data_IF_199835383987
#
_entry.id   IF_199835383987
#
_cell.length_a   1.000
_cell.length_b   1.000
_cell.length_c   1.000
_cell.angle_alpha   90.00
_cell.angle_beta   90.00
_cell.angle_gamma   90.00
#
_symmetry.space_group_name_H-M   'P 1'
#
loop_
_entity.id
_entity.type
_entity.pdbx_description
1 polymer ?
#
# COMPACT_ATOMS: atom_id res chain seq x y z
N UNK A 1 -0.39 -10.27 8.48
CA UNK A 1 -0.99 -8.37 8.70
C UNK A 1 -2.41 -8.26 8.03
N UNK A 2 -3.05 -7.00 8.15
CA UNK A 2 -3.57 -6.72 7.60
C UNK A 2 -3.27 -5.66 6.35
N UNK A 3 -4.53 -5.29 5.33
CA UNK A 3 -4.18 -4.21 4.13
C UNK A 3 -4.88 -3.35 4.61
N UNK A 4 -4.26 -2.29 4.48
CA UNK A 4 -4.96 -1.10 4.60
C UNK A 4 -4.54 -0.01 2.76
N UNK A 5 -5.96 0.48 3.10
CA UNK A 5 -5.59 2.00 1.61
C UNK A 5 -6.28 2.64 2.31
N UNK A 6 -5.33 3.78 1.51
CA UNK A 6 -5.70 5.46 1.21
C UNK A 6 -5.57 5.68 0.22
N UNK A 7 -6.31 6.95 -0.55
CA UNK A 7 -7.05 7.53 -1.28
C UNK A 7 -6.39 9.16 -1.41
N UNK A 8 -6.56 9.30 -0.07
CA UNK A 8 -5.94 11.24 0.10
C UNK A 8 -5.25 11.15 1.48
N UNK A 9 -3.94 12.04 1.27
CA UNK A 9 -3.91 12.70 0.27
C UNK A 9 -3.06 12.34 -1.14
N UNK A 10 -2.32 10.97 -0.82
CA UNK A 10 -1.77 10.41 -1.64
C UNK A 10 -2.46 8.65 -1.30
N UNK A 11 -2.90 8.20 -2.79
CA UNK A 11 -2.88 6.87 -2.56
C UNK A 11 -1.72 6.20 -2.18
N UNK A 12 -2.55 4.90 -1.26
CA UNK A 12 -1.13 3.72 -1.11
C UNK A 12 -1.71 2.70 -0.16
N UNK A 13 -1.26 1.65 -1.26
CA UNK A 13 -1.59 0.59 -0.04
C UNK A 13 -0.83 -0.52 0.86
N UNK A 14 -1.61 -0.28 2.21
CA UNK A 14 0.04 -0.89 2.99
C UNK A 14 -0.66 -1.91 4.02
N UNK A 15 0.43 -2.87 3.78
CA UNK A 15 0.56 -3.75 4.91
C UNK A 15 1.32 -3.53 6.39
N UNK A 16 0.55 -3.95 7.46
CA UNK A 16 0.81 -3.61 8.69
C UNK A 16 -0.12 -4.76 9.70
N UNK A 17 -0.09 -4.58 10.85
CA UNK A 17 -0.08 -4.95 11.95
C UNK A 17 -1.83 -4.67 12.86
N UNK A 18 -2.00 -3.03 12.21
CA UNK A 18 -2.97 -2.66 12.96
C UNK A 18 -2.30 -0.85 12.10
N UNK A 19 -3.67 0.13 12.34
CA UNK A 19 -4.12 1.51 11.62
C UNK A 19 -2.55 2.56 12.10
N UNK A 20 -2.48 2.18 12.85
CA UNK A 20 -1.17 2.96 13.89
C UNK A 20 0.42 2.99 13.18
N UNK A 21 0.78 1.18 12.80
CA UNK A 21 1.49 1.35 11.99
C UNK A 21 1.64 1.79 11.07
N UNK A 22 0.23 1.62 10.19
CA UNK A 22 -0.13 2.36 8.51
C UNK A 22 -0.03 3.26 8.51
N UNK A 23 -0.30 4.14 9.68
CA UNK A 23 -0.23 5.49 9.63
C UNK A 23 1.66 6.51 10.28
N UNK A 24 2.17 5.79 10.43
CA UNK A 24 3.65 5.81 10.81
C UNK A 24 4.30 5.47 9.68
N UNK A 25 4.21 3.97 8.97
CA UNK A 25 4.93 3.98 7.29
C UNK A 25 4.43 4.60 6.49
N UNK A 26 3.33 5.42 6.53
CA UNK A 26 2.47 6.67 5.57
C UNK A 26 3.39 7.99 5.81
N UNK A 27 2.97 8.42 7.41
CA UNK A 27 4.51 9.62 7.67
C UNK A 27 5.53 9.53 6.94
N UNK A 28 6.12 8.12 7.79
CA UNK A 28 7.62 8.14 7.24
C UNK A 28 7.88 8.39 5.39
N UNK A 29 7.04 8.16 4.38
CA UNK A 29 6.76 8.29 3.40
C UNK A 29 7.18 9.51 2.83
N UNK A 30 5.39 10.44 3.15
CA UNK A 30 5.05 11.80 3.38
C UNK A 30 5.32 12.90 4.10
N UNK A 31 5.99 12.49 5.29
CA UNK A 31 5.88 13.44 6.14
C UNK A 31 4.70 13.46 6.94
N UNK A 32 4.74 14.27 8.35
CA UNK A 32 3.80 14.46 9.27
C UNK A 32 2.74 15.19 8.94
N UNK A 33 2.55 16.32 7.58
CA UNK A 33 1.60 16.93 7.57
C UNK A 33 0.78 16.48 6.58
N UNK A 34 0.34 15.17 5.75
CA UNK A 34 0.27 14.73 4.81
C UNK A 34 -1.06 13.89 5.09
N UNK A 35 -1.52 13.73 6.40
CA UNK A 35 -1.86 12.59 7.04
C UNK A 35 -3.33 11.99 6.02
N UNK A 36 -3.46 10.63 6.04
CA UNK A 36 -4.69 10.31 5.47
C UNK A 36 -5.97 10.13 6.25
N UNK A 37 -7.11 11.35 5.07
CA UNK A 37 -8.08 10.78 6.16
C UNK A 37 -8.63 10.28 6.51
N UNK A 38 -8.46 8.77 5.97
CA UNK A 38 -9.02 7.66 6.82
C UNK A 38 -8.48 6.12 5.81
N UNK A 39 -7.87 5.20 6.53
CA UNK A 39 -7.67 4.19 6.00
C UNK A 39 -9.15 2.77 5.84
N UNK A 40 -8.78 2.43 4.50
CA UNK A 40 -9.64 1.65 4.93
C UNK A 40 -9.01 0.09 4.68
N UNK A 41 -9.91 -0.67 5.65
CA UNK A 41 -9.13 -2.51 5.36
C UNK A 41 -9.83 -3.07 4.85
N UNK A 42 -8.83 -3.71 3.75
CA UNK A 42 -8.81 -4.66 3.05
C UNK A 42 -8.82 -6.03 3.38
N UNK A 43 -9.75 -6.77 2.77
CA UNK A 43 -8.96 -8.81 2.49
C UNK A 43 -8.16 -8.95 1.84
N UNK A 44 -7.62 -10.14 1.87
CA UNK A 44 -6.19 -10.45 0.51
C UNK A 44 -6.35 -10.13 -0.93
N UNK A 45 -7.53 -10.53 -1.27
CA UNK A 45 -7.88 -10.98 -2.48
C UNK A 45 -8.31 -9.13 -3.13
N UNK A 46 -8.75 -8.54 -2.24
CA UNK A 46 -9.01 -7.18 -2.86
C UNK A 46 -7.81 -6.01 -2.91
N UNK A 47 -6.83 -6.75 -1.71
CA UNK A 47 -5.14 -6.15 -2.09
C UNK A 47 -4.45 -6.93 -3.34
N UNK A 48 -4.60 -8.25 -3.64
CA UNK A 48 -3.95 -8.76 -4.80
C UNK A 48 -4.55 -8.26 -6.07
N UNK A 49 -5.95 -7.82 -6.14
CA UNK A 49 -6.69 -7.28 -7.20
C UNK A 49 -6.55 -5.45 -7.50
N UNK A 50 -5.76 -5.03 -6.26
CA UNK A 50 -5.01 -3.98 -6.33
C UNK A 50 -3.66 -3.52 -6.96
N UNK A 51 -3.10 -4.93 -6.92
CA UNK A 51 -1.68 -4.81 -6.59
C UNK A 51 -1.75 -5.00 -8.73
N UNK A 52 -2.36 -6.30 -8.82
CA UNK A 52 -2.72 -6.42 -10.40
C UNK A 52 -3.38 -5.41 -11.34
N UNK A 53 -3.96 -4.62 -10.78
CA UNK A 53 -4.27 -3.69 -11.65
C UNK A 53 -3.50 -2.47 -11.70
N UNK A 54 -2.56 -2.53 -10.70
CA UNK A 54 -1.20 -1.13 -10.65
C UNK A 54 -0.64 -1.39 -11.83
N UNK A 55 -0.01 0.04 -12.52
CA UNK A 55 1.39 -0.11 -13.40
C UNK A 55 2.12 0.37 -12.78
N UNK A 56 3.66 0.15 -13.40
CA UNK A 56 4.70 1.11 -13.09
C UNK A 56 4.90 2.10 -13.72
N UNK A 57 5.62 3.07 -13.27
CA UNK A 57 6.23 4.46 -13.53
C UNK A 57 6.22 4.25 -15.42
N UNK A 58 6.67 2.88 -15.77
CA UNK A 58 6.87 2.80 -17.26
C UNK A 58 5.59 2.12 -18.15
N UNK A 59 4.89 2.28 -16.81
CA UNK A 59 3.15 1.83 -17.58
C UNK A 59 2.60 0.22 -18.00
N UNK A 60 4.00 -0.65 -17.45
CA UNK A 60 3.91 -1.81 -17.68
C UNK A 60 3.12 -2.77 -16.46
N UNK A 61 2.38 -3.30 -16.49
CA UNK A 61 1.30 -4.04 -15.33
C UNK A 61 2.61 -4.41 -14.07
N UNK A 62 2.03 -4.19 -13.00
CA UNK A 62 2.80 -4.76 -11.77
C UNK A 62 2.43 -6.35 -11.79
N UNK A 63 3.31 -7.00 -11.01
CA UNK A 63 2.69 -8.94 -11.36
C UNK A 63 2.65 -8.93 -9.46
N UNK A 64 2.13 -10.41 -9.23
CA UNK A 64 2.10 -10.86 -8.31
C UNK A 64 3.70 -10.81 -7.59
N UNK A 65 4.24 -12.05 -8.58
CA UNK A 65 5.54 -12.31 -8.27
C UNK A 65 6.51 -10.64 -7.66
N UNK A 66 6.49 -9.73 -8.14
CA UNK A 66 7.07 -8.59 -7.61
C UNK A 66 7.01 -8.16 -6.34
N UNK A 67 5.89 -8.23 -5.88
CA UNK A 67 5.31 -8.02 -4.57
C UNK A 67 4.91 -8.93 -3.45
N UNK A 68 4.77 -10.23 -4.04
CA UNK A 68 5.25 -11.50 -3.01
C UNK A 68 5.48 -11.39 -1.70
N UNK A 69 7.45 -11.30 -2.08
CA UNK A 69 8.02 -10.91 -1.06
C UNK A 69 7.42 -9.65 0.43
N UNK A 70 7.09 -8.80 -0.01
CA UNK A 70 6.10 -7.47 0.58
C UNK A 70 4.90 -8.16 1.39
N UNK A 71 4.17 -8.55 0.38
CA UNK A 71 2.83 -9.31 1.18
C UNK A 71 3.04 -10.69 1.76
N UNK A 72 4.42 -11.37 2.03
CA UNK A 72 4.67 -12.66 3.08
C UNK A 72 6.17 -11.74 3.96
N UNK A 73 6.13 -9.93 3.78
CA UNK A 73 6.74 -9.70 4.94
C UNK A 73 6.50 -9.93 6.02
N UNK A 74 7.23 -10.06 7.31
CA UNK A 74 6.57 -10.20 8.46
C UNK A 74 6.79 -8.85 9.33
N UNK A 75 7.02 -7.89 8.37
CA UNK A 75 7.08 -6.13 9.28
C UNK A 75 6.22 -5.42 7.84
N UNK A 76 5.71 -4.16 8.22
CA UNK A 76 4.84 -3.17 7.98
C UNK A 76 5.86 -2.78 6.71
N UNK A 77 4.85 -2.78 5.46
CA UNK A 77 6.11 -2.57 4.35
C UNK A 77 4.54 -1.90 3.43
N UNK A 78 5.17 -0.96 2.55
CA UNK A 78 4.72 -0.15 1.23
C UNK A 78 4.25 -0.97 0.57
N UNK A 79 2.99 -1.04 -0.01
CA UNK A 79 2.91 -2.40 -1.42
C UNK A 79 2.58 -1.16 -2.25
N UNK A 80 2.19 -0.27 -2.59
CA UNK A 80 1.94 0.51 -3.75
C UNK A 80 1.91 2.15 -3.05
N UNK A 81 2.37 3.16 -4.13
CA UNK A 81 2.55 4.57 -3.83
C UNK A 81 2.13 5.11 -5.15
N UNK A 82 0.81 6.02 -5.06
CA UNK A 82 0.40 6.36 -6.11
C UNK A 82 -0.64 4.95 -6.91
N UNK A 83 -1.25 5.08 -7.47
CA UNK A 83 -1.71 4.26 -8.63
C UNK A 83 -0.60 3.48 -9.52
N UNK A 84 0.33 4.02 -9.72
CA UNK A 84 1.06 3.77 -10.51
C UNK A 84 2.46 3.80 -10.09
N UNK A 85 2.77 3.40 -8.98
CA UNK A 85 4.35 3.58 -8.40
C UNK A 85 4.77 2.93 -7.53
N UNK A 86 5.90 1.70 -7.63
CA UNK A 86 6.25 1.42 -6.68
C UNK A 86 8.27 0.91 -6.95
#
# INVERSE_FOLDING_TARGET
MKYYETEEPFYSLIVANNTKEALDLYRKMYGDNDDPEKFNSLNREEALYRIASAKTEDGDNLTYEEVKEDLDAKAPTMLLVDRVIL
#
